data_IF_033913942553
#
_entry.id   IF_033913942553
#
_cell.length_a   1.000
_cell.length_b   1.000
_cell.length_c   1.000
_cell.angle_alpha   90.00
_cell.angle_beta   90.00
_cell.angle_gamma   90.00
#
_symmetry.space_group_name_H-M   'P 1'
#
loop_
_entity.id
_entity.type
_entity.pdbx_description
1 polymer ?
#
# COMPACT_ATOMS: atom_id res chain seq x y z
N UNK A 1 -16.13 -12.87 -7.65
CA UNK A 1 -15.14 -12.18 -6.43
C UNK A 1 -16.45 -11.87 -5.14
N UNK A 2 -16.07 -12.54 -3.73
CA UNK A 2 -16.71 -11.66 -2.48
C UNK A 2 -16.50 -10.30 -2.52
N UNK A 3 -17.34 -9.55 -1.71
CA UNK A 3 -17.11 -8.36 -1.49
C UNK A 3 -15.68 -7.59 -0.62
N UNK A 4 -15.64 -8.73 0.06
CA UNK A 4 -14.12 -8.74 0.62
C UNK A 4 -12.70 -9.06 -0.70
N UNK A 5 -12.65 -9.79 -1.05
CA UNK A 5 -11.59 -9.75 -1.67
C UNK A 5 -11.44 -8.23 -2.82
N UNK A 6 -12.76 -7.83 -3.40
CA UNK A 6 -12.99 -6.58 -3.35
C UNK A 6 -12.21 -5.77 -2.90
N UNK A 7 -12.32 -5.27 -1.38
CA UNK A 7 -11.50 -4.45 -0.19
C UNK A 7 -10.38 -4.60 -0.42
N UNK A 8 -9.81 -6.16 -0.06
CA UNK A 8 -8.54 -6.23 0.00
C UNK A 8 -7.54 -5.69 -1.18
N UNK A 9 -8.38 -6.55 -2.49
CA UNK A 9 -7.34 -5.52 -3.79
C UNK A 9 -8.03 -4.37 -3.87
N UNK A 10 -8.45 -3.39 -3.78
CA UNK A 10 -8.56 -2.08 -3.66
C UNK A 10 -7.30 -1.42 -2.33
N UNK A 11 -7.60 -1.78 -1.32
CA UNK A 11 -6.74 -1.88 -0.38
C UNK A 11 -5.09 -1.91 -0.37
N UNK A 12 -4.99 -2.95 -1.50
CA UNK A 12 -3.61 -3.30 -1.88
C UNK A 12 -3.04 -2.47 -3.38
N UNK A 13 -4.03 -2.06 -4.01
CA UNK A 13 -4.05 -1.27 -5.49
C UNK A 13 -4.03 0.39 -4.65
N UNK A 14 -4.16 0.59 -3.65
CA UNK A 14 -4.69 2.72 -3.58
C UNK A 14 -3.07 2.61 -2.23
N UNK A 15 -2.93 1.48 -1.75
CA UNK A 15 -1.50 1.56 -0.91
C UNK A 15 -0.04 1.57 -2.27
N UNK A 16 -0.44 0.33 -3.25
CA UNK A 16 0.74 0.84 -4.12
C UNK A 16 0.62 1.77 -4.94
N UNK A 17 -0.06 2.41 -5.49
CA UNK A 17 -0.45 3.55 -5.68
C UNK A 17 0.09 4.82 -5.03
N UNK A 18 -0.39 4.93 -3.63
CA UNK A 18 0.55 5.51 -2.68
C UNK A 18 1.74 5.47 -2.57
N UNK A 19 2.83 4.54 -2.14
CA UNK A 19 3.76 3.88 -2.31
C UNK A 19 4.92 4.32 -3.60
N UNK A 20 4.30 4.38 -4.94
CA UNK A 20 4.36 4.67 -6.36
C UNK A 20 4.76 6.54 -6.21
N UNK A 21 3.63 7.00 -5.21
CA UNK A 21 3.71 8.29 -5.12
C UNK A 21 4.57 9.12 -4.17
N UNK A 22 4.89 8.63 -3.23
CA UNK A 22 5.87 8.87 -2.18
C UNK A 22 7.71 8.82 -2.67
N UNK A 23 7.57 7.44 -3.18
CA UNK A 23 8.59 7.23 -4.04
C UNK A 23 9.40 7.76 -5.15
N UNK A 24 8.13 8.40 -5.80
CA UNK A 24 8.16 9.34 -7.06
C UNK A 24 8.47 10.86 -6.45
N UNK A 25 7.62 11.47 -5.76
CA UNK A 25 8.16 12.58 -4.77
C UNK A 25 9.16 13.02 -4.16
N UNK A 26 9.95 11.93 -3.25
CA UNK A 26 11.05 12.18 -2.85
C UNK A 26 12.13 11.69 -3.84
N UNK A 27 11.84 10.85 -4.85
CA UNK A 27 12.52 11.34 -6.38
C UNK A 27 12.72 12.49 -6.60
N UNK A 28 11.86 13.08 -6.84
CA UNK A 28 12.06 14.79 -7.31
C UNK A 28 12.39 15.79 -6.37
N UNK A 29 12.17 15.37 -4.74
CA UNK A 29 12.83 16.47 -4.09
C UNK A 29 14.66 15.59 -3.46
N UNK A 30 15.09 14.98 -4.34
CA UNK A 30 16.36 14.40 -3.72
C UNK A 30 16.90 13.85 -2.69
N UNK A 31 15.12 13.11 -2.44
CA UNK A 31 15.22 12.94 -0.45
C UNK A 31 15.19 11.11 -0.60
N UNK A 32 15.36 10.98 0.61
CA UNK A 32 15.77 9.04 0.62
C UNK A 32 14.62 8.67 0.96
N UNK A 33 13.46 8.16 0.27
CA UNK A 33 12.16 7.78 0.84
C UNK A 33 12.38 6.06 1.12
N UNK A 34 13.29 5.58 1.04
CA UNK A 34 13.18 4.01 0.91
C UNK A 34 12.47 3.52 2.23
N UNK A 35 12.27 4.31 3.25
CA UNK A 35 12.06 3.74 4.14
C UNK A 35 10.30 4.22 4.68
N UNK A 36 9.73 5.01 3.79
CA UNK A 36 8.28 5.20 3.82
C UNK A 36 7.46 4.76 2.89
N UNK A 37 8.68 4.26 1.21
CA UNK A 37 7.78 3.28 0.66
C UNK A 37 7.63 1.95 0.94
N UNK A 38 8.71 1.55 1.69
CA UNK A 38 8.52 0.40 2.70
C UNK A 38 7.42 0.22 3.89
N UNK A 39 6.98 1.53 4.69
CA UNK A 39 6.29 1.07 5.96
C UNK A 39 4.89 1.01 4.73
N UNK A 40 4.72 1.94 3.51
CA UNK A 40 3.43 2.31 2.91
C UNK A 40 2.73 0.82 2.46
N UNK A 41 3.96 -0.10 1.88
CA UNK A 41 3.88 -1.41 1.36
C UNK A 41 3.31 -2.62 2.80
N UNK A 42 4.18 -2.52 3.63
CA UNK A 42 3.71 -3.34 5.18
C UNK A 42 1.97 -2.69 5.13
N UNK A 43 1.87 -1.44 5.53
CA UNK A 43 0.60 -1.16 6.08
C UNK A 43 -0.65 -1.81 4.81
N UNK A 44 -0.18 -1.56 3.81
CA UNK A 44 -0.95 -1.88 2.57
C UNK A 44 -1.33 -3.77 2.92
N UNK A 45 -0.21 -4.38 3.22
CA UNK A 45 -0.31 -5.74 3.24
C UNK A 45 -1.01 -6.33 4.13
N UNK A 46 -0.75 -5.68 5.55
CA UNK A 46 -0.87 -5.78 6.60
C UNK A 46 -2.56 -5.83 6.25
N UNK A 47 -2.96 -4.72 6.11
CA UNK A 47 -4.37 -4.04 5.51
C UNK A 47 -5.22 -5.08 4.90
N UNK A 48 -4.86 -5.50 3.80
CA UNK A 48 -5.37 -6.51 2.85
C UNK A 48 -5.28 -7.73 3.53
N UNK A 49 -4.27 -8.27 4.47
CA UNK A 49 -4.55 -9.71 5.38
C UNK A 49 -5.51 -9.78 6.18
N UNK A 50 -6.12 -8.41 6.57
CA UNK A 50 -7.18 -8.18 7.75
C UNK A 50 -8.28 -8.59 7.01
N UNK A 51 -8.13 -7.57 5.62
CA UNK A 51 -9.49 -7.89 5.15
C UNK A 51 -10.05 -9.45 4.63
N UNK A 52 -8.99 -9.86 4.72
CA UNK A 52 -9.32 -11.94 4.35
C UNK A 52 -9.41 -12.79 5.68
N UNK A 53 -8.46 -11.87 7.00
CA UNK A 53 -8.41 -12.64 7.78
C UNK A 53 -10.09 -12.63 8.44
N UNK A 54 -10.29 -12.08 9.01
CA UNK A 54 -11.63 -11.12 9.07
C UNK A 54 -12.82 -12.16 8.42
N UNK A 55 -13.16 -13.60 9.29
CA UNK A 55 -13.98 -14.21 8.89
C UNK A 55 -15.93 -13.44 9.03
#
# INVERSE_FOLDING_TARGET
MGRRRRLAAATLVCHALLAAFVVRDARRRGRDARRWGLATSLVGVLGALAYLLTR
#
